data_IF_570023547581
#
_entry.id   IF_570023547581
#
_cell.length_a   1.000
_cell.length_b   1.000
_cell.length_c   1.000
_cell.angle_alpha   90.00
_cell.angle_beta   90.00
_cell.angle_gamma   90.00
#
_symmetry.space_group_name_H-M   'P 1'
#
loop_
_entity.id
_entity.type
_entity.pdbx_description
1 polymer ?
#
# COMPACT_ATOMS: atom_id res chain seq x y z
N UNK A 1 -17.22 3.22 -20.80
CA UNK A 1 -16.05 1.84 -20.59
C UNK A 1 -15.26 1.91 -22.11
N UNK A 2 -15.67 3.03 -22.95
CA UNK A 2 -14.57 3.09 -24.38
C UNK A 2 -13.32 4.18 -23.89
N UNK A 3 -12.77 4.63 -22.77
CA UNK A 3 -11.96 5.53 -22.88
C UNK A 3 -10.70 4.28 -22.23
N UNK A 4 -10.93 3.13 -21.55
CA UNK A 4 -10.20 2.32 -20.87
C UNK A 4 -9.16 1.40 -22.10
N UNK A 5 -9.57 0.95 -22.76
CA UNK A 5 -9.79 -0.04 -23.89
C UNK A 5 -8.74 0.53 -25.36
N UNK A 6 -8.32 1.96 -24.96
CA UNK A 6 -7.83 2.54 -25.99
C UNK A 6 -6.06 2.91 -25.66
N UNK A 7 -6.24 2.96 -23.98
CA UNK A 7 -4.91 3.12 -23.56
C UNK A 7 -3.99 1.86 -23.50
N UNK A 8 -4.97 0.60 -23.43
CA UNK A 8 -4.52 -0.97 -23.23
C UNK A 8 -3.34 -1.10 -24.35
N UNK A 9 -4.22 -0.81 -25.60
CA UNK A 9 -4.01 -0.94 -27.00
C UNK A 9 -2.54 -0.42 -27.50
N UNK A 10 -2.24 1.05 -26.62
CA UNK A 10 -1.22 1.83 -27.36
C UNK A 10 0.57 1.19 -26.18
N UNK A 11 0.17 0.66 -25.61
CA UNK A 11 1.41 0.00 -25.03
C UNK A 11 1.88 -1.22 -25.39
N UNK A 12 1.57 -1.83 -26.11
CA UNK A 12 1.74 -3.24 -26.99
C UNK A 12 2.76 -3.15 -28.50
N UNK A 13 2.89 -1.79 -28.73
CA UNK A 13 3.85 -1.17 -29.90
C UNK A 13 4.80 -0.93 -29.66
N UNK A 14 6.13 -1.40 -29.20
CA UNK A 14 7.09 -0.80 -28.59
C UNK A 14 8.16 -2.16 -28.51
N UNK A 15 8.64 -3.01 -29.40
CA UNK A 15 9.93 -3.30 -29.86
C UNK A 15 10.60 -4.15 -28.77
N UNK A 16 11.17 -5.20 -28.67
CA UNK A 16 12.26 -6.08 -28.56
C UNK A 16 13.39 -5.58 -28.23
N UNK A 17 14.04 -5.09 -27.50
CA UNK A 17 15.28 -5.05 -27.66
C UNK A 17 15.90 -6.31 -26.41
N UNK A 18 16.87 -6.91 -26.71
CA UNK A 18 17.63 -7.89 -25.97
C UNK A 18 19.18 -7.23 -25.10
N UNK A 19 18.74 -7.21 -24.20
CA UNK A 19 19.71 -6.99 -23.09
C UNK A 19 20.39 -8.55 -22.45
N UNK A 20 21.84 -8.86 -22.67
CA UNK A 20 22.31 -10.33 -22.06
C UNK A 20 22.46 -9.96 -20.63
N UNK A 21 21.60 -10.51 -19.67
CA UNK A 21 22.27 -10.47 -18.40
C UNK A 21 23.20 -11.39 -18.14
N UNK A 22 24.51 -11.54 -17.81
CA UNK A 22 25.02 -12.12 -17.28
C UNK A 22 25.08 -12.54 -15.71
N UNK A 23 24.52 -13.79 -15.44
CA UNK A 23 24.38 -14.10 -13.84
C UNK A 23 23.94 -15.32 -13.77
N UNK A 24 25.24 -16.17 -13.48
CA UNK A 24 25.11 -17.98 -13.24
C UNK A 24 23.66 -18.84 -13.07
N UNK A 25 23.69 -19.81 -13.72
CA UNK A 25 22.93 -20.70 -14.36
C UNK A 25 22.47 -21.42 -13.34
N UNK A 26 22.65 -21.55 -12.20
CA UNK A 26 22.14 -22.32 -11.44
C UNK A 26 20.64 -22.71 -10.79
N UNK A 27 19.92 -20.76 -10.87
CA UNK A 27 18.21 -20.65 -10.60
C UNK A 27 17.60 -21.05 -11.41
N UNK A 28 17.64 -20.64 -13.04
CA UNK A 28 17.07 -20.23 -14.34
C UNK A 28 16.54 -22.06 -13.90
N UNK A 29 17.73 -23.66 -13.70
CA UNK A 29 17.29 -24.53 -14.37
C UNK A 29 16.64 -24.97 -13.14
N UNK A 30 16.40 -24.37 -11.90
CA UNK A 30 15.14 -25.15 -10.86
C UNK A 30 13.81 -24.72 -11.81
N UNK A 31 13.43 -23.38 -12.04
CA UNK A 31 12.49 -23.14 -12.64
C UNK A 31 12.33 -23.98 -13.88
N UNK A 32 13.29 -24.46 -14.94
CA UNK A 32 13.19 -25.26 -16.07
C UNK A 32 12.42 -26.33 -15.90
N UNK A 33 12.94 -27.16 -14.21
CA UNK A 33 12.70 -28.52 -13.69
C UNK A 33 11.33 -28.24 -13.41
N UNK A 34 10.80 -27.45 -12.88
CA UNK A 34 9.60 -27.77 -12.32
C UNK A 34 8.47 -27.16 -13.52
N UNK A 35 8.79 -26.41 -14.66
CA UNK A 35 8.47 -25.89 -15.80
C UNK A 35 7.82 -27.55 -16.82
N UNK A 36 8.97 -28.28 -16.45
CA UNK A 36 9.04 -29.38 -17.31
C UNK A 36 8.18 -30.44 -16.21
N UNK A 37 8.43 -30.82 -15.86
CA UNK A 37 7.75 -31.52 -14.55
C UNK A 37 5.91 -31.29 -14.58
N UNK A 38 5.70 -30.14 -14.79
CA UNK A 38 3.94 -30.29 -14.69
C UNK A 38 3.96 -31.18 -16.16
N UNK A 39 2.84 -32.02 -15.95
CA UNK A 39 2.28 -32.46 -17.11
C UNK A 39 1.24 -31.81 -18.06
N UNK A 40 1.34 -32.26 -19.90
CA UNK A 40 0.96 -31.37 -20.67
C UNK A 40 -0.55 -31.80 -20.58
N UNK A 41 -2.00 -30.48 -20.82
CA UNK A 41 -3.16 -31.23 -20.51
C UNK A 41 -3.66 -31.83 -21.62
N UNK A 42 -2.77 -32.59 -21.95
CA UNK A 42 -3.41 -33.48 -23.32
C UNK A 42 -2.84 -34.95 -23.22
N UNK A 43 -2.76 -35.45 -22.06
CA UNK A 43 -2.70 -36.99 -21.98
C UNK A 43 -3.23 -37.52 -20.46
N UNK A 44 -4.35 -37.20 -20.44
CA UNK A 44 -5.51 -37.79 -19.46
C UNK A 44 -6.37 -38.90 -20.16
N UNK A 45 -5.90 -40.05 -20.38
CA UNK A 45 -7.23 -40.93 -20.29
C UNK A 45 -8.29 -41.09 -19.58
N UNK A 46 -9.14 -40.77 -21.05
CA UNK A 46 -10.60 -40.97 -20.92
C UNK A 46 -11.45 -41.80 -19.94
N UNK A 47 -12.05 -41.73 -18.69
CA UNK A 47 -12.76 -43.25 -18.27
C UNK A 47 -13.84 -43.22 -18.90
N UNK A 48 -14.00 -44.55 -19.09
CA UNK A 48 -15.00 -45.33 -19.64
C UNK A 48 -15.83 -45.21 -18.48
N UNK A 49 -17.29 -44.89 -18.61
CA UNK A 49 -18.57 -44.93 -18.01
C UNK A 49 -18.91 -46.40 -17.47
N UNK A 50 -19.09 -46.23 -16.30
CA UNK A 50 -19.56 -47.79 -15.73
C UNK A 50 -20.62 -47.55 -14.85
N UNK A 51 -21.66 -47.65 -15.09
CA UNK A 51 -22.89 -47.43 -14.20
C UNK A 51 -22.97 -48.40 -12.91
N UNK A 52 -22.74 -48.10 -11.80
CA UNK A 52 -23.79 -48.34 -10.92
C UNK A 52 -24.59 -47.43 -9.62
N UNK A 53 -25.63 -47.50 -9.66
CA UNK A 53 -26.43 -46.60 -8.65
C UNK A 53 -26.14 -46.88 -7.10
N UNK A 54 -25.69 -46.43 -6.26
CA UNK A 54 -26.73 -46.06 -4.75
C UNK A 54 -26.62 -45.03 -3.91
N UNK A 55 -27.56 -44.15 -3.67
CA UNK A 55 -27.52 -42.54 -3.25
C UNK A 55 -26.57 -42.11 -2.15
N UNK A 56 -27.00 -41.21 -1.55
CA UNK A 56 -25.83 -39.71 -1.25
C UNK A 56 -25.75 -39.77 0.20
N UNK A 57 -24.75 -38.32 0.95
CA UNK A 57 -25.17 -37.32 1.07
C UNK A 57 -23.89 -35.91 1.07
N UNK A 58 -24.06 -35.04 0.12
CA UNK A 58 -23.95 -33.79 0.55
C UNK A 58 -22.05 -33.85 0.39
N UNK A 59 -21.21 -33.86 -0.58
CA UNK A 59 -20.20 -33.07 -0.41
C UNK A 59 -19.91 -31.88 -0.90
N UNK A 60 -19.62 -30.90 -0.30
CA UNK A 60 -18.96 -29.29 -0.88
C UNK A 60 -18.09 -29.31 -2.00
N UNK A 61 -18.96 -28.76 -3.05
CA UNK A 61 -18.13 -28.17 -4.16
C UNK A 61 -16.72 -27.33 -3.98
N UNK A 62 -16.11 -27.81 -3.44
CA UNK A 62 -14.72 -26.86 -3.60
C UNK A 62 -14.57 -26.34 -4.42
N UNK A 63 -14.59 -24.61 -4.57
CA UNK A 63 -14.66 -24.20 -5.76
C UNK A 63 -13.41 -23.81 -6.01
N UNK A 64 -13.18 -24.65 -7.62
CA UNK A 64 -11.75 -24.87 -8.32
C UNK A 64 -11.10 -23.51 -8.58
N UNK A 65 -11.92 -22.37 -8.88
CA UNK A 65 -11.22 -21.33 -8.79
C UNK A 65 -10.29 -20.38 -7.30
N UNK A 66 -10.76 -21.27 -6.37
CA UNK A 66 -9.81 -20.82 -4.98
C UNK A 66 -8.41 -21.31 -5.47
N UNK A 67 -8.42 -22.96 -6.21
CA UNK A 67 -6.82 -23.17 -6.17
C UNK A 67 -6.41 -23.11 -7.49
N UNK A 68 -6.59 -22.31 -8.12
CA UNK A 68 -6.22 -21.71 -9.59
C UNK A 68 -5.81 -20.26 -9.14
N UNK A 69 -6.18 -19.42 -7.96
CA UNK A 69 -6.01 -18.15 -7.56
C UNK A 69 -4.65 -18.37 -6.88
N UNK A 70 -4.57 -19.66 -6.27
CA UNK A 70 -3.89 -20.00 -5.07
C UNK A 70 -1.89 -20.38 -5.97
N UNK A 71 -2.32 -21.16 -6.58
CA UNK A 71 -0.91 -21.19 -8.24
C UNK A 71 -1.07 -20.56 -8.98
N UNK A 72 -1.20 -19.50 -8.98
CA UNK A 72 -1.22 -18.35 -9.74
C UNK A 72 -0.09 -16.93 -8.46
N UNK A 73 -0.41 -17.20 -7.57
CA UNK A 73 0.26 -16.64 -6.60
C UNK A 73 1.20 -17.19 -6.43
N UNK A 74 1.48 -18.31 -6.32
CA UNK A 74 2.83 -19.41 -6.17
C UNK A 74 3.99 -18.69 -7.38
N UNK A 75 3.10 -18.87 -8.37
CA UNK A 75 4.06 -18.62 -9.85
C UNK A 75 4.65 -17.23 -9.57
N UNK A 76 3.67 -16.49 -9.28
CA UNK A 76 4.28 -15.10 -8.89
C UNK A 76 4.95 -14.83 -8.34
N UNK A 77 5.68 -15.35 -6.89
CA UNK A 77 6.05 -15.58 -5.94
C UNK A 77 7.66 -15.98 -6.13
N UNK A 78 7.72 -17.39 -7.14
CA UNK A 78 8.58 -17.87 -7.81
C UNK A 78 9.42 -17.13 -8.94
N UNK A 79 8.40 -16.24 -9.87
CA UNK A 79 9.40 -15.58 -10.85
C UNK A 79 9.76 -14.08 -9.76
N UNK A 80 8.67 -13.75 -8.69
CA UNK A 80 9.61 -12.53 -8.16
C UNK A 80 11.02 -13.07 -7.14
N UNK A 81 10.90 -14.38 -7.01
CA UNK A 81 12.49 -14.16 -6.34
C UNK A 81 13.12 -14.59 -7.68
N UNK A 82 12.82 -15.52 -8.56
CA UNK A 82 14.06 -15.87 -9.59
C UNK A 82 13.95 -14.23 -10.30
N UNK A 83 13.32 -13.36 -10.52
CA UNK A 83 14.00 -12.43 -10.82
C UNK A 83 14.26 -10.89 -9.77
N UNK A 84 14.69 -11.53 -8.78
CA UNK A 84 15.40 -11.46 -7.55
C UNK A 84 14.53 -8.93 -7.62
N UNK A 85 13.42 -9.61 -7.53
CA UNK A 85 12.52 -8.78 -7.54
C UNK A 85 12.38 -8.23 -5.22
N UNK A 86 12.81 -7.38 -4.99
CA UNK A 86 12.47 -7.08 -3.19
C UNK A 86 11.40 -7.71 -3.29
N UNK A 87 11.07 -8.47 -2.04
CA UNK A 87 9.44 -8.70 -1.42
C UNK A 87 8.80 -6.96 -1.10
N UNK A 88 7.71 -7.04 -1.75
CA UNK A 88 6.98 -6.34 -1.43
C UNK A 88 6.70 -5.92 0.64
N UNK A 89 7.18 -5.07 0.79
CA UNK A 89 7.48 -5.31 2.35
C UNK A 89 6.27 -3.77 3.03
N UNK A 90 5.46 -5.05 3.87
CA UNK A 90 4.79 -4.00 4.43
C UNK A 90 5.24 -2.83 5.35
N UNK A 91 4.95 -1.67 5.49
CA UNK A 91 5.77 -0.50 5.88
C UNK A 91 5.19 -0.85 7.55
N UNK A 92 6.20 -0.19 8.33
CA UNK A 92 5.59 -0.04 9.73
C UNK A 92 4.50 0.77 10.35
N UNK A 93 3.72 1.51 10.85
CA UNK A 93 2.29 2.55 11.26
C UNK A 93 2.64 2.83 12.40
N UNK A 94 3.13 4.22 12.83
CA UNK A 94 3.10 4.28 14.21
C UNK A 94 2.18 5.17 14.67
N UNK A 95 1.43 5.24 14.01
CA UNK A 95 0.20 6.41 14.37
C UNK A 95 -0.08 7.96 13.41
N UNK A 96 0.91 8.14 12.92
CA UNK A 96 0.93 9.50 12.19
C UNK A 96 -0.11 9.32 10.95
N UNK A 97 -1.24 10.21 10.74
CA UNK A 97 -2.62 10.16 10.23
C UNK A 97 -2.09 10.43 8.32
N UNK A 98 -0.93 11.04 8.74
CA UNK A 98 -0.36 11.42 7.28
C UNK A 98 -0.05 10.23 6.44
N UNK A 99 0.69 8.96 6.94
CA UNK A 99 0.87 7.80 6.40
C UNK A 99 -0.31 7.04 6.78
N UNK A 100 -1.48 7.37 7.60
CA UNK A 100 -2.52 6.33 7.18
C UNK A 100 -3.13 5.76 6.03
N UNK A 101 -3.34 6.50 4.91
CA UNK A 101 -4.05 5.68 3.56
C UNK A 101 -2.60 4.97 2.87
N UNK A 102 -1.34 5.43 2.83
CA UNK A 102 -0.80 4.80 2.26
C UNK A 102 -0.30 3.35 3.01
N UNK A 103 -0.03 3.34 4.30
CA UNK A 103 0.14 1.91 4.95
C UNK A 103 -1.43 1.07 4.85
N UNK A 104 -2.45 1.92 4.93
CA UNK A 104 -3.39 1.30 4.59
C UNK A 104 -4.01 0.38 3.07
N UNK A 105 -3.35 1.21 2.30
CA UNK A 105 -3.24 0.90 1.33
C UNK A 105 -2.08 -0.17 0.63
N UNK A 106 -0.78 -0.30 1.23
CA UNK A 106 0.09 -1.13 1.35
C UNK A 106 -0.24 -2.49 2.04
N UNK A 107 -0.94 -2.45 3.01
CA UNK A 107 -1.46 -3.85 3.68
C UNK A 107 -3.00 -4.44 3.00
N UNK A 108 -3.63 -3.79 2.70
CA UNK A 108 -4.79 -4.51 1.95
C UNK A 108 -4.02 -4.83 0.85
N UNK A 109 -3.11 -4.81 0.13
CA UNK A 109 -2.29 -4.70 -0.97
C UNK A 109 -1.63 -6.59 -1.18
N UNK A 110 -0.95 -6.43 0.11
CA UNK A 110 -0.29 -7.62 0.89
C UNK A 110 -0.91 -8.35 1.64
N UNK A 111 -1.59 -8.15 2.58
CA UNK A 111 -1.97 -9.37 3.49
C UNK A 111 -3.57 -9.68 2.93
N UNK A 112 -4.45 -8.84 3.04
CA UNK A 112 -5.75 -8.72 2.98
C UNK A 112 -6.19 -9.72 1.45
N UNK A 113 -5.22 -9.41 0.31
CA UNK A 113 -5.08 -10.32 -0.83
C UNK A 113 -4.49 -11.65 -0.84
N UNK A 114 -3.60 -11.95 0.23
CA UNK A 114 -2.86 -13.10 0.12
C UNK A 114 -3.16 -14.20 1.71
N UNK A 115 -3.94 -13.49 2.60
CA UNK A 115 -4.04 -14.64 3.38
C UNK A 115 -6.02 -14.17 3.55
N UNK A 116 -7.05 -15.73 3.92
CA UNK A 116 -7.68 -15.58 4.04
C UNK A 116 -8.45 -15.59 5.62
N UNK A 117 -7.09 -15.63 6.20
CA UNK A 117 -8.03 -16.05 7.94
C UNK A 117 -7.87 -14.86 8.47
N UNK A 118 -9.28 -14.62 9.41
CA UNK A 118 -9.12 -13.35 10.39
C UNK A 118 -8.01 -12.65 11.17
N UNK A 119 -7.56 -14.39 11.93
CA UNK A 119 -6.82 -14.01 13.42
C UNK A 119 -4.98 -13.93 12.43
N UNK A 120 -5.05 -14.72 11.53
CA UNK A 120 -3.62 -14.23 10.75
C UNK A 120 -3.68 -12.72 9.97
N UNK A 121 -4.47 -12.37 9.34
CA UNK A 121 -4.41 -10.77 8.96
C UNK A 121 -4.26 -9.81 10.70
N UNK A 122 -5.38 -10.06 11.50
CA UNK A 122 -5.15 -9.58 12.51
C UNK A 122 -3.45 -9.56 13.40
N UNK A 123 -3.14 -10.78 13.23
CA UNK A 123 -1.98 -11.06 13.30
C UNK A 123 -0.60 -9.82 12.60
N UNK A 124 -0.88 -9.93 11.91
CA UNK A 124 -0.14 -9.23 10.62
C UNK A 124 -0.33 -7.53 11.20
N UNK A 125 -1.66 -7.11 11.24
CA UNK A 125 -1.94 -6.09 11.44
C UNK A 125 -1.51 -5.05 12.84
N UNK A 126 -1.31 -6.38 13.84
CA UNK A 126 -0.80 -5.88 15.14
C UNK A 126 0.71 -5.75 15.23
N UNK A 127 1.08 -6.67 14.35
CA UNK A 127 2.69 -6.84 13.59
C UNK A 127 3.58 -5.61 13.15
N UNK A 128 2.31 -4.92 12.44
CA UNK A 128 2.61 -3.95 11.60
C UNK A 128 2.23 -2.59 12.10
N UNK A 129 1.77 -2.15 12.96
CA UNK A 129 1.10 -1.63 14.26
C UNK A 129 2.28 -1.42 15.06
N UNK A 130 2.70 0.35 15.46
CA UNK A 130 3.85 0.29 16.36
C UNK A 130 3.33 1.45 17.22
N UNK A 131 3.93 2.44 18.22
CA UNK A 131 3.89 3.79 18.77
C UNK A 131 2.45 3.34 19.11
N UNK A 132 2.04 4.74 18.80
CA UNK A 132 0.34 4.78 19.29
C UNK A 132 -0.56 4.12 18.53
N UNK A 133 -0.55 3.47 16.94
CA UNK A 133 -1.16 2.70 16.52
C UNK A 133 -1.50 1.79 17.37
N UNK A 134 -0.28 0.94 17.54
CA UNK A 134 -0.55 -0.39 18.35
C UNK A 134 -0.90 -0.50 19.36
N UNK A 135 -1.09 0.95 20.31
CA UNK A 135 -1.48 1.14 21.65
C UNK A 135 -3.26 1.22 21.04
N UNK A 136 -3.68 1.56 20.08
CA UNK A 136 -4.70 1.89 19.92
C UNK A 136 -5.59 0.39 19.63
N UNK A 137 -5.11 -0.15 19.27
CA UNK A 137 -5.84 -1.52 18.86
C UNK A 137 -5.76 -2.66 19.82
N UNK A 138 -4.01 -2.32 20.69
CA UNK A 138 -4.06 -3.40 21.74
C UNK A 138 -5.25 -4.64 22.13
N UNK A 139 -6.67 -3.85 22.59
CA UNK A 139 -7.61 -4.55 23.14
C UNK A 139 -8.31 -4.99 22.59
N UNK A 140 -7.76 -5.08 20.81
CA UNK A 140 -9.14 -5.88 20.20
C UNK A 140 -8.17 -7.28 20.34
N UNK A 141 -7.33 -7.61 20.76
CA UNK A 141 -6.82 -9.07 20.59
C UNK A 141 -7.57 -9.92 22.09
N UNK A 142 -8.35 -9.76 22.52
CA UNK A 142 -9.13 -10.46 23.42
C UNK A 142 -10.82 -10.39 23.08
N UNK A 143 -10.86 -10.10 21.48
CA UNK A 143 -12.19 -10.61 21.05
C UNK A 143 -12.26 -11.67 19.77
N UNK A 144 -12.88 -12.39 19.87
CA UNK A 144 -12.83 -13.09 18.68
C UNK A 144 -12.30 -12.62 17.62
N UNK A 145 -11.33 -13.92 16.80
CA UNK A 145 -10.80 -13.29 15.84
C UNK A 145 -11.66 -12.57 14.32
N UNK A 146 -12.41 -12.36 14.06
CA UNK A 146 -13.23 -11.53 13.44
C UNK A 146 -13.62 -10.15 13.59
N UNK A 147 -14.02 -10.53 15.06
CA UNK A 147 -14.38 -9.33 15.54
C UNK A 147 -13.20 -8.28 16.15
N UNK A 148 -12.26 -8.64 16.66
CA UNK A 148 -10.95 -8.24 17.01
C UNK A 148 -10.20 -7.75 15.36
N UNK A 149 -10.38 -8.08 14.72
CA UNK A 149 -9.53 -7.46 12.99
C UNK A 149 -10.56 -6.10 12.85
N UNK A 150 -11.72 -6.60 12.58
CA UNK A 150 -12.89 -5.67 12.58
C UNK A 150 -12.62 -4.03 13.31
N UNK A 151 -12.73 -4.93 14.42
CA UNK A 151 -12.79 -3.77 15.31
C UNK A 151 -11.81 -2.79 15.74
N UNK A 152 -10.30 -3.85 15.16
CA UNK A 152 -9.07 -2.64 15.08
C UNK A 152 -9.14 -2.24 13.41
N UNK A 153 -9.48 -1.97 12.47
CA UNK A 153 -9.67 -1.54 11.34
C UNK A 153 -10.47 -0.52 12.00
N UNK A 154 -11.68 0.02 11.80
CA UNK A 154 -12.34 0.46 12.80
C UNK A 154 -11.89 1.79 13.53
N UNK A 155 -11.16 1.08 14.68
CA UNK A 155 -10.28 2.17 15.18
C UNK A 155 -8.95 3.09 14.83
N UNK A 156 -8.73 2.37 13.67
CA UNK A 156 -7.46 3.04 13.23
C UNK A 156 -8.46 4.10 12.02
N UNK A 157 -9.02 3.81 11.30
CA UNK A 157 -9.72 4.43 10.48
C UNK A 157 -10.51 6.21 11.18
N UNK A 158 -10.97 5.25 12.49
CA UNK A 158 -11.55 6.50 13.40
C UNK A 158 -10.19 7.51 13.78
N UNK A 159 -9.39 6.65 14.51
CA UNK A 159 -8.16 7.83 14.88
C UNK A 159 -7.39 8.63 14.27
N UNK A 160 -7.25 7.87 12.71
CA UNK A 160 -5.79 7.99 11.99
C UNK A 160 -6.34 8.24 10.81
N UNK A 161 -7.45 7.65 9.80
CA UNK A 161 -8.29 7.97 8.86
C UNK A 161 -8.60 9.03 8.15
N UNK A 162 -9.19 9.87 9.71
CA UNK A 162 -10.39 10.82 8.99
C UNK A 162 -10.01 11.61 8.07
N UNK A 163 -10.63 12.30 7.02
CA UNK A 163 -9.54 13.12 6.04
C UNK A 163 -9.42 14.56 6.90
N UNK A 164 -10.18 14.90 8.12
CA UNK A 164 -10.37 16.04 8.41
C UNK A 164 -9.14 16.20 9.68
N UNK A 165 -8.94 15.20 9.83
CA UNK A 165 -7.97 14.64 10.84
C UNK A 165 -6.27 14.87 10.15
N UNK A 166 -6.65 14.29 9.14
CA UNK A 166 -5.35 13.96 7.66
C UNK A 166 -4.89 15.55 7.76
N UNK A 167 -5.60 16.36 7.49
CA UNK A 167 -5.69 17.37 6.48
C UNK A 167 -5.20 18.65 7.64
N UNK A 168 -5.99 18.73 9.04
CA UNK A 168 -5.35 19.22 9.67
C UNK A 168 -4.13 18.97 10.74
N UNK A 169 -3.62 17.48 10.74
CA UNK A 169 -2.13 17.20 10.81
C UNK A 169 -1.00 17.71 10.17
N UNK A 170 -1.42 17.59 8.81
CA UNK A 170 -0.44 17.67 7.56
C UNK A 170 -0.33 19.26 7.88
N UNK A 171 -1.56 20.28 8.01
CA UNK A 171 -1.16 21.90 8.08
C UNK A 171 -0.39 21.85 9.02
N UNK A 172 -0.47 21.24 10.20
CA UNK A 172 0.23 21.69 11.95
C UNK A 172 1.38 21.23 11.95
N UNK A 173 2.15 20.18 10.68
CA UNK A 173 3.22 19.41 10.21
C UNK A 173 4.34 21.17 10.02
N UNK A 174 3.51 21.87 9.20
CA UNK A 174 4.28 22.80 7.97
C UNK A 174 4.17 24.36 8.72
N UNK A 175 3.04 24.74 10.03
CA UNK A 175 2.67 25.33 10.72
C UNK A 175 3.33 25.76 12.32
N UNK A 176 3.47 24.26 13.10
CA UNK A 176 3.65 24.25 13.89
C UNK A 176 5.19 24.47 14.10
N UNK A 177 6.34 24.35 15.31
CA UNK A 177 7.21 24.05 15.87
C UNK A 177 8.20 25.48 15.51
N UNK A 178 9.52 25.54 15.79
CA UNK A 178 10.44 26.65 16.24
C UNK A 178 10.67 27.04 14.62
N UNK A 179 11.31 28.53 14.91
CA UNK A 179 11.74 28.87 13.71
C UNK A 179 13.18 28.39 13.10
N UNK A 180 12.97 28.72 12.05
CA UNK A 180 14.07 27.89 11.26
C UNK A 180 15.05 28.58 11.13
N UNK A 181 16.76 28.36 11.27
CA UNK A 181 17.56 28.94 11.09
C UNK A 181 18.15 29.46 9.44
N UNK A 182 18.90 30.92 9.27
CA UNK A 182 19.12 31.06 8.20
C UNK A 182 20.19 29.83 7.44
N UNK A 183 20.80 29.71 8.17
CA UNK A 183 22.46 28.79 7.84
C UNK A 183 22.00 27.12 7.89
N UNK A 184 20.33 26.54 8.17
CA UNK A 184 20.09 25.24 8.15
C UNK A 184 19.46 25.12 6.78
N UNK A 185 19.82 25.12 5.49
CA UNK A 185 19.29 24.92 4.42
C UNK A 185 18.73 23.80 3.72
N UNK A 186 18.86 22.57 4.89
CA UNK A 186 18.27 20.99 5.00
C UNK A 186 17.32 21.47 5.02
N UNK A 187 16.96 22.13 6.46
CA UNK A 187 15.60 22.22 7.50
C UNK A 187 14.62 23.01 5.80
N UNK A 188 15.08 23.82 5.55
CA UNK A 188 14.17 24.69 4.69
C UNK A 188 13.93 24.31 3.13
N UNK A 189 14.68 23.38 2.82
CA UNK A 189 14.77 21.93 1.83
C UNK A 189 13.42 21.05 2.34
N UNK A 190 13.35 20.81 3.54
CA UNK A 190 12.21 19.96 3.92
C UNK A 190 11.35 20.86 4.15
N UNK A 191 11.07 21.65 4.96
CA UNK A 191 10.08 23.05 5.05
C UNK A 191 9.13 22.63 3.48
N UNK A 192 9.83 22.91 2.28
CA UNK A 192 9.36 22.88 0.69
C UNK A 192 9.10 21.67 0.19
N UNK A 193 9.66 20.65 0.56
CA UNK A 193 9.15 19.46 0.45
C UNK A 193 7.85 19.11 0.97
N UNK A 194 7.75 19.36 2.20
CA UNK A 194 6.43 19.03 3.18
C UNK A 194 5.37 19.90 2.67
N UNK A 195 5.76 21.06 2.43
CA UNK A 195 4.33 21.91 1.52
C UNK A 195 3.59 21.15 0.16
N UNK A 196 4.75 20.86 -0.75
CA UNK A 196 4.39 20.17 -2.05
C UNK A 196 3.60 18.83 -1.55
N UNK A 197 3.97 18.13 -0.50
CA UNK A 197 3.80 16.75 0.20
C UNK A 197 1.85 17.44 0.69
N UNK A 198 1.62 17.92 1.15
CA UNK A 198 0.78 18.53 1.74
C UNK A 198 -0.25 19.00 0.65
N UNK A 199 0.10 19.99 -0.10
CA UNK A 199 -0.48 20.59 -1.13
C UNK A 199 -1.51 19.08 -2.22
N UNK A 200 -0.77 18.25 -2.33
CA UNK A 200 -1.21 16.62 -2.84
C UNK A 200 -1.93 16.68 -2.10
N UNK A 201 -1.97 16.05 -1.36
CA UNK A 201 -2.32 15.28 0.18
C UNK A 201 -3.80 16.24 0.21
N UNK A 202 -4.01 17.68 0.24
CA UNK A 202 -5.00 18.52 0.58
C UNK A 202 -6.05 18.18 -0.33
N UNK A 203 -5.69 18.34 -1.71
CA UNK A 203 -5.53 18.09 -2.89
C UNK A 203 -6.63 16.79 -3.21
N UNK A 204 -5.99 15.80 -2.72
CA UNK A 204 -7.05 14.42 -2.64
C UNK A 204 -7.87 14.29 -1.49
N UNK A 205 -7.78 15.34 -1.02
CA UNK A 205 -9.37 15.38 0.25
C UNK A 205 -10.17 16.51 -0.03
N UNK A 206 -10.06 16.90 -1.52
CA UNK A 206 -10.75 18.03 -1.14
C UNK A 206 -10.95 19.09 -0.61
N UNK A 207 -9.47 19.41 0.40
CA UNK A 207 -9.32 20.69 1.50
C UNK A 207 -8.06 21.54 0.29
N UNK A 208 -8.22 21.96 -0.93
CA UNK A 208 -7.52 22.58 -1.33
C UNK A 208 -6.84 24.06 -1.16
N UNK A 209 -7.97 24.99 -0.07
CA UNK A 209 -7.79 26.01 0.00
C UNK A 209 -7.35 26.21 1.48
N UNK A 210 -7.36 24.91 2.21
CA UNK A 210 -6.60 25.26 3.54
C UNK A 210 -5.10 25.27 3.82
N UNK A 211 -4.17 25.07 2.52
CA UNK A 211 -3.18 25.77 2.72
C UNK A 211 -2.79 26.93 2.16
N UNK A 212 -3.42 27.39 1.61
CA UNK A 212 -3.98 29.01 0.77
C UNK A 212 -4.54 30.06 1.67
N UNK A 213 -4.75 29.32 3.18
CA UNK A 213 -5.83 29.95 4.13
C UNK A 213 -4.66 31.08 4.45
N UNK A 214 -5.12 32.34 5.06
CA UNK A 214 -4.23 33.13 5.64
C UNK A 214 -3.53 32.88 6.55
N UNK A 215 -4.18 32.40 7.73
CA UNK A 215 -3.61 31.37 8.96
C UNK A 215 -2.37 30.50 8.49
N UNK A 216 -2.82 29.77 7.69
CA UNK A 216 -1.59 28.18 7.76
C UNK A 216 -0.36 29.60 6.94
N UNK A 217 -0.73 30.11 5.66
CA UNK A 217 0.77 30.68 5.04
C UNK A 217 1.00 31.92 6.02
N UNK A 218 0.55 32.61 7.24
CA UNK A 218 1.01 33.03 8.20
C UNK A 218 1.87 32.19 9.53
N UNK A 219 1.35 30.57 9.50
CA UNK A 219 2.26 30.11 10.38
C UNK A 219 3.27 29.66 9.67
N UNK A 220 3.33 29.42 8.40
CA UNK A 220 4.08 29.10 7.55
C UNK A 220 5.43 30.00 7.67
N UNK A 221 5.02 31.41 7.20
CA UNK A 221 6.26 31.94 7.43
C UNK A 221 6.53 32.79 8.52
N UNK A 222 5.87 31.99 9.95
CA UNK A 222 6.42 32.28 11.01
C UNK A 222 7.44 30.86 11.65
N UNK A 223 7.25 29.96 10.66
CA UNK A 223 8.71 28.82 10.32
C UNK A 223 9.95 29.68 10.10
N UNK A 224 9.83 30.56 8.74
CA UNK A 224 10.82 30.81 7.93
C UNK A 224 11.85 32.03 8.96
N UNK A 225 13.37 31.97 8.48
CA UNK A 225 14.19 32.84 8.84
C UNK A 225 13.80 34.33 8.96
N UNK A 226 13.82 35.40 9.81
CA UNK A 226 13.80 36.88 9.93
C UNK A 226 13.89 37.45 8.51
N UNK A 227 14.95 37.47 7.96
CA UNK A 227 15.24 37.73 6.33
C UNK A 227 14.37 37.61 5.48
N UNK A 228 13.82 36.24 5.42
CA UNK A 228 12.75 35.57 4.78
C UNK A 228 11.26 35.92 5.03
N UNK A 229 10.93 36.32 6.66
CA UNK A 229 9.56 37.10 6.63
C UNK A 229 9.57 38.66 6.21
N UNK A 230 10.51 39.18 6.36
CA UNK A 230 10.85 40.21 5.87
C UNK A 230 10.42 40.74 4.40
N UNK A 231 11.10 40.09 3.54
CA UNK A 231 11.05 40.17 2.13
C UNK A 231 9.48 39.45 1.65
N UNK A 232 9.55 38.52 2.54
CA UNK A 232 7.39 38.24 2.10
C UNK A 232 7.06 39.03 2.35
N UNK A 233 7.02 39.88 3.25
CA UNK A 233 6.00 41.06 4.06
C UNK A 233 6.48 42.09 3.34
N UNK A 234 7.01 42.47 2.49
CA UNK A 234 7.66 43.58 1.31
C UNK A 234 6.93 43.22 0.10
N UNK A 235 6.90 42.28 -0.05
CA UNK A 235 6.55 41.28 -1.72
C UNK A 235 4.73 41.29 -1.38
N UNK A 236 3.95 41.44 -0.09
CA UNK A 236 2.75 40.79 0.47
C UNK A 236 2.33 42.28 0.40
N UNK A 237 3.09 43.11 0.50
CA UNK A 237 2.55 44.88 0.78
C UNK A 237 2.23 45.03 -0.30
N UNK A 238 2.93 44.56 -1.87
CA UNK A 238 2.50 45.29 -3.44
C UNK A 238 1.49 44.79 -3.39
#
# INVERSE_FOLDING_TARGET
MEKLDELARSMNSGVLEAYPCPASNKKCDAVKRYVNSTPDPKELPIPVEQDTIINPPNIHLCNANARQDDRLLETARLVQTCMGLPARQLPKFDGNPADYHSFMRSFMSTVVRRTRDPADRFSYLVHHCEGEAAQAIRRCGVLEPEEGYAEALRILERRFGDPHIIATTSIEELTEGPTLKADNHKALISLAANMMICSATLKQLQYPNDLTSCRTIGGIVARLPSNMQNEWFNLAAR
#
